data_IF_284150039040
#
_entry.id   IF_284150039040
#
_cell.length_a   1.000
_cell.length_b   1.000
_cell.length_c   1.000
_cell.angle_alpha   90.00
_cell.angle_beta   90.00
_cell.angle_gamma   90.00
#
_symmetry.space_group_name_H-M   'P 1'
#
loop_
_entity.id
_entity.type
_entity.pdbx_description
1 polymer ?
#
# COMPACT_ATOMS: atom_id res chain seq x y z
N UNK A 1 -26.34 -43.97 38.19
CA UNK A 1 -25.61 -43.05 39.36
C UNK A 1 -24.36 -43.79 39.69
N UNK A 2 -24.09 -45.03 39.89
CA UNK A 2 -23.21 -46.16 40.14
C UNK A 2 -21.93 -46.08 38.44
N UNK A 3 -22.90 -46.48 37.29
CA UNK A 3 -21.94 -45.99 36.16
C UNK A 3 -21.42 -44.73 35.50
N UNK A 4 -22.02 -43.94 35.95
CA UNK A 4 -21.17 -42.20 35.54
C UNK A 4 -20.01 -42.16 36.41
N UNK A 5 -19.85 -42.41 37.91
CA UNK A 5 -19.29 -42.38 38.34
C UNK A 5 -17.99 -42.91 38.27
N UNK A 6 -18.42 -44.17 37.47
CA UNK A 6 -16.80 -44.93 37.18
C UNK A 6 -16.19 -44.03 35.78
N UNK A 7 -17.51 -43.69 35.04
CA UNK A 7 -17.08 -43.34 33.51
C UNK A 7 -15.88 -41.97 33.84
N UNK A 8 -16.64 -41.04 34.85
CA UNK A 8 -15.59 -40.06 35.45
C UNK A 8 -13.85 -40.21 35.98
N UNK A 9 -13.80 -41.62 36.78
CA UNK A 9 -13.31 -41.98 37.21
C UNK A 9 -12.49 -42.23 35.96
N UNK A 10 -12.51 -43.28 35.04
CA UNK A 10 -12.20 -43.70 33.91
C UNK A 10 -11.25 -42.63 33.36
N UNK A 11 -11.87 -41.19 32.62
CA UNK A 11 -11.31 -40.34 32.19
C UNK A 11 -10.16 -39.65 33.23
N UNK A 12 -10.26 -39.33 34.27
CA UNK A 12 -9.61 -38.93 34.93
C UNK A 12 -7.69 -39.50 35.15
N UNK A 13 -8.43 -41.09 35.09
CA UNK A 13 -7.11 -42.14 35.16
C UNK A 13 -5.97 -42.27 33.38
N UNK A 14 -7.00 -41.83 32.24
CA UNK A 14 -6.61 -41.68 30.97
C UNK A 14 -5.79 -40.11 31.33
N UNK A 15 -6.37 -39.20 31.78
CA UNK A 15 -5.68 -38.29 31.78
C UNK A 15 -4.27 -37.95 32.34
N UNK A 16 -4.46 -38.63 33.53
CA UNK A 16 -3.00 -38.72 34.32
C UNK A 16 -1.91 -39.89 33.33
N UNK A 17 -2.20 -40.69 32.66
CA UNK A 17 -1.37 -41.96 32.19
C UNK A 17 -1.19 -40.84 30.19
N UNK A 18 -1.61 -39.74 30.18
CA UNK A 18 -1.25 -39.23 28.89
C UNK A 18 -0.28 -37.77 29.31
N UNK A 19 -0.65 -37.61 30.54
CA UNK A 19 0.07 -36.59 31.03
C UNK A 19 1.99 -36.50 31.27
N UNK A 20 1.83 -37.86 31.35
CA UNK A 20 3.34 -38.21 31.40
C UNK A 20 4.04 -38.33 30.22
N UNK A 21 3.44 -38.46 29.09
CA UNK A 21 4.46 -38.80 27.59
C UNK A 21 4.59 -36.87 27.33
N UNK A 22 4.42 -36.20 27.70
CA UNK A 22 4.60 -35.03 27.39
C UNK A 22 5.43 -34.46 28.82
N UNK A 23 6.65 -35.01 28.68
CA UNK A 23 7.46 -34.75 29.36
C UNK A 23 8.50 -34.56 28.17
N UNK A 24 8.99 -32.98 28.49
CA UNK A 24 9.70 -32.27 27.18
C UNK A 24 10.74 -33.45 27.05
N UNK A 25 11.29 -33.76 26.04
CA UNK A 25 12.31 -33.93 25.69
C UNK A 25 13.14 -32.63 25.18
N UNK A 26 13.90 -32.28 26.20
CA UNK A 26 14.83 -31.00 26.07
C UNK A 26 15.93 -31.65 24.93
N UNK A 27 15.68 -30.70 24.09
CA UNK A 27 17.56 -30.66 23.19
C UNK A 27 18.67 -30.75 24.27
N UNK A 28 19.47 -31.97 23.96
CA UNK A 28 20.43 -31.05 24.68
C UNK A 28 21.57 -30.17 24.61
N UNK A 29 21.56 -29.31 25.47
CA UNK A 29 22.51 -28.38 25.28
C UNK A 29 23.05 -27.63 24.15
N UNK A 30 21.97 -27.26 23.32
CA UNK A 30 22.55 -25.79 22.42
C UNK A 30 22.54 -24.83 23.25
N UNK A 31 23.49 -23.76 23.53
CA UNK A 31 23.40 -22.52 24.44
C UNK A 31 22.49 -21.94 23.56
N UNK A 32 21.13 -21.53 24.06
CA UNK A 32 20.34 -20.08 24.00
C UNK A 32 21.15 -19.67 23.94
N UNK A 33 22.32 -19.07 23.20
CA UNK A 33 22.66 -17.27 22.82
C UNK A 33 21.51 -16.85 22.96
N UNK A 34 21.56 -15.77 24.27
CA UNK A 34 20.68 -15.04 24.27
C UNK A 34 20.40 -14.02 22.95
N UNK A 35 19.67 -13.79 22.63
CA UNK A 35 19.50 -13.25 21.15
C UNK A 35 19.27 -11.65 21.27
N UNK A 36 20.85 -11.09 21.42
CA UNK A 36 21.02 -9.88 21.81
C UNK A 36 19.36 -8.78 21.01
N UNK A 37 19.15 -8.17 21.89
CA UNK A 37 17.82 -7.50 21.47
C UNK A 37 18.01 -6.78 20.18
N UNK A 38 18.97 -5.87 20.23
CA UNK A 38 20.15 -5.38 18.63
C UNK A 38 19.62 -6.45 17.53
N UNK A 39 20.20 -7.57 17.85
CA UNK A 39 20.18 -8.65 16.51
C UNK A 39 18.17 -8.98 16.33
N UNK A 40 18.00 -8.94 17.53
CA UNK A 40 16.41 -8.98 16.48
C UNK A 40 15.90 -7.85 16.03
N UNK A 41 15.65 -7.17 16.73
CA UNK A 41 15.65 -5.47 16.17
C UNK A 41 16.03 -5.44 14.93
N UNK A 42 17.28 -5.77 14.36
CA UNK A 42 18.30 -6.02 13.05
C UNK A 42 17.32 -6.34 12.18
N UNK A 43 17.27 -7.79 12.52
CA UNK A 43 16.54 -8.54 11.93
C UNK A 43 14.52 -8.22 11.43
N UNK A 44 14.38 -7.63 12.43
CA UNK A 44 12.78 -7.19 12.43
C UNK A 44 12.53 -6.35 11.54
N UNK A 45 14.14 -5.14 11.42
CA UNK A 45 13.67 -4.23 10.82
C UNK A 45 14.55 -4.17 9.19
N UNK A 46 15.26 -5.24 9.03
CA UNK A 46 15.36 -5.70 7.50
C UNK A 46 14.34 -6.62 6.72
N UNK A 47 13.28 -7.02 7.62
CA UNK A 47 12.17 -7.52 7.12
C UNK A 47 11.31 -6.42 6.83
N UNK A 48 11.35 -5.59 7.94
CA UNK A 48 10.35 -4.74 7.73
C UNK A 48 10.44 -4.02 6.43
N UNK A 49 11.87 -3.37 6.11
CA UNK A 49 12.36 -3.03 4.58
C UNK A 49 11.86 -3.76 4.03
N UNK A 50 12.09 -4.92 3.91
CA UNK A 50 11.43 -5.76 2.56
C UNK A 50 9.99 -5.67 2.14
N UNK A 51 8.95 -5.92 3.43
CA UNK A 51 8.15 -5.17 3.21
C UNK A 51 7.78 -4.67 2.81
N UNK A 52 8.27 -3.37 3.20
CA UNK A 52 7.31 -2.08 2.71
C UNK A 52 8.43 -2.10 1.04
N UNK A 53 9.45 -1.99 0.68
CA UNK A 53 9.32 -2.45 -0.99
C UNK A 53 8.56 -3.30 -1.77
N UNK A 54 8.26 -4.43 -1.22
CA UNK A 54 7.22 -5.04 -1.79
C UNK A 54 5.81 -4.54 -1.96
N UNK A 55 5.72 -3.84 -0.52
CA UNK A 55 4.10 -2.81 -0.65
C UNK A 55 4.28 -2.06 -1.97
N UNK A 56 5.64 -1.06 -2.12
CA UNK A 56 5.70 0.33 -3.00
C UNK A 56 5.94 -0.83 -4.39
N UNK A 57 6.17 -2.40 -4.81
CA UNK A 57 6.22 -2.34 -5.85
C UNK A 57 4.57 -3.20 -6.14
N UNK A 58 4.17 -3.53 -5.11
CA UNK A 58 2.91 -4.03 -5.68
C UNK A 58 2.30 -2.79 -6.07
N UNK A 59 2.16 -1.56 -5.12
CA UNK A 59 1.07 -0.30 -5.90
C UNK A 59 1.68 -0.24 -7.09
N UNK A 60 2.63 -0.07 -7.47
CA UNK A 60 3.51 0.10 -9.03
C UNK A 60 2.38 -0.70 -9.75
N UNK A 61 2.79 -2.35 -9.64
CA UNK A 61 2.09 -2.97 -10.60
C UNK A 61 0.67 -2.78 -11.10
N UNK A 62 -0.03 -1.98 -9.80
CA UNK A 62 -1.16 -1.52 -10.25
C UNK A 62 -1.75 -0.32 -10.47
N UNK A 63 -0.98 0.71 -9.90
CA UNK A 63 -1.17 1.93 -10.65
C UNK A 63 -0.28 2.36 -11.71
N UNK A 64 0.27 1.20 -12.46
CA UNK A 64 1.13 1.10 -13.91
C UNK A 64 -0.20 1.44 -15.14
N UNK A 65 -1.11 0.15 -14.99
CA UNK A 65 -2.17 0.50 -15.99
C UNK A 65 -2.59 1.78 -16.36
N UNK A 66 -3.37 2.24 -14.95
CA UNK A 66 -4.07 3.61 -14.74
C UNK A 66 -3.13 4.68 -15.21
N UNK A 67 -2.45 4.82 -15.05
CA UNK A 67 -1.07 5.79 -15.03
C UNK A 67 -0.55 6.06 -16.37
N UNK A 68 -0.50 4.63 -17.12
CA UNK A 68 0.18 4.80 -18.66
C UNK A 68 -1.18 4.91 -19.49
N UNK A 69 -2.42 4.27 -19.09
CA UNK A 69 -3.96 4.83 -20.06
C UNK A 69 -4.29 6.22 -19.62
N UNK A 70 -3.86 7.25 -18.65
CA UNK A 70 -4.12 8.43 -18.51
C UNK A 70 -2.87 9.01 -19.08
N UNK A 71 -1.58 8.84 -19.46
CA UNK A 71 -0.79 9.87 -19.99
C UNK A 71 -0.70 9.49 -21.58
N UNK A 72 -1.13 8.11 -22.14
CA UNK A 72 -1.81 7.84 -23.43
C UNK A 72 -2.82 8.77 -23.85
N UNK A 73 -4.02 8.99 -22.99
CA UNK A 73 -4.97 10.23 -23.59
C UNK A 73 -4.40 11.66 -23.63
N UNK A 74 -3.55 12.23 -22.79
CA UNK A 74 -3.00 13.12 -23.05
C UNK A 74 -1.72 13.34 -24.34
N UNK A 75 -1.19 12.21 -24.61
CA UNK A 75 -0.13 12.14 -25.64
C UNK A 75 -0.97 12.12 -26.77
N UNK A 76 -2.48 11.88 -26.82
CA UNK A 76 -3.00 11.23 -28.25
C UNK A 76 -3.80 13.05 -28.58
N UNK A 77 -3.54 13.91 -28.07
CA UNK A 77 -4.71 15.30 -27.73
C UNK A 77 -3.35 15.94 -28.85
N UNK A 78 -1.85 15.90 -28.58
CA UNK A 78 -0.86 16.60 -29.50
C UNK A 78 -1.18 16.26 -31.34
N UNK A 79 -1.66 16.88 -31.45
CA UNK A 79 -1.65 16.93 -33.39
C UNK A 79 -0.09 16.48 -33.86
N UNK A 80 -0.19 15.55 -34.57
CA UNK A 80 1.20 14.93 -35.21
C UNK A 80 2.03 15.78 -36.26
N UNK A 81 1.02 16.77 -36.40
CA UNK A 81 1.47 17.79 -37.15
C UNK A 81 2.93 18.72 -36.49
N UNK A 82 2.68 18.60 -35.23
CA UNK A 82 3.91 19.38 -34.24
C UNK A 82 4.93 18.29 -34.33
N UNK A 83 4.83 17.19 -34.48
CA UNK A 83 5.95 16.03 -34.14
C UNK A 83 6.76 15.65 -35.29
N UNK A 84 5.98 16.56 -36.85
CA UNK A 84 6.63 16.57 -37.78
C UNK A 84 7.49 17.74 -38.65
N UNK A 85 6.73 18.64 -37.48
CA UNK A 85 7.49 19.80 -38.18
C UNK A 85 8.29 19.65 -36.90
N UNK A 86 8.91 19.28 -36.33
CA UNK A 86 10.20 19.20 -35.19
C UNK A 86 11.13 18.02 -35.62
N UNK A 87 10.54 17.22 -36.43
CA UNK A 87 11.59 16.63 -37.51
C UNK A 87 12.38 16.84 -38.50
N UNK A 88 11.20 17.79 -39.07
CA UNK A 88 11.31 18.96 -40.44
C UNK A 88 12.90 20.00 -39.78
N UNK A 89 12.27 20.53 -38.54
CA UNK A 89 13.53 21.50 -37.67
C UNK A 89 15.00 20.49 -37.19
N UNK A 90 15.24 19.12 -37.94
CA UNK A 90 16.13 18.30 -37.46
C UNK A 90 16.47 17.99 -36.36
N UNK A 91 15.42 17.90 -35.37
CA UNK A 91 14.96 17.07 -34.25
C UNK A 91 15.44 15.25 -34.43
N UNK A 92 16.31 14.81 -33.83
CA UNK A 92 15.99 13.27 -33.13
C UNK A 92 14.76 12.86 -33.10
N UNK A 93 14.65 11.79 -32.75
CA UNK A 93 13.27 11.21 -32.15
C UNK A 93 13.34 11.47 -30.43
N UNK A 94 14.62 11.60 -29.98
CA UNK A 94 14.17 11.84 -28.28
C UNK A 94 14.50 13.10 -28.42
N UNK A 95 14.88 14.25 -29.13
CA UNK A 95 14.93 15.40 -28.95
C UNK A 95 13.51 15.64 -29.18
N UNK A 96 12.90 15.62 -29.94
CA UNK A 96 11.21 15.62 -30.33
C UNK A 96 10.25 14.89 -28.76
N UNK A 97 10.88 14.11 -28.31
CA UNK A 97 9.95 13.32 -27.20
C UNK A 97 10.02 14.34 -26.02
N UNK A 98 11.76 14.79 -25.69
CA UNK A 98 11.62 15.51 -24.66
C UNK A 98 11.69 16.59 -24.64
N UNK A 99 12.14 17.57 -25.86
CA UNK A 99 11.77 19.24 -26.00
C UNK A 99 10.85 19.46 -26.84
N UNK A 100 9.47 18.73 -26.92
CA UNK A 100 8.36 18.80 -27.59
C UNK A 100 7.51 18.40 -26.76
N UNK A 101 7.63 16.96 -27.21
CA UNK A 101 6.29 16.16 -26.58
C UNK A 101 6.30 16.37 -24.84
N UNK A 102 7.16 16.41 -24.10
CA UNK A 102 7.39 16.05 -22.42
C UNK A 102 6.47 17.77 -21.89
N UNK A 103 7.34 18.87 -22.55
CA UNK A 103 6.61 19.92 -22.38
C UNK A 103 5.27 19.96 -22.39
N UNK A 104 4.96 19.60 -23.45
CA UNK A 104 3.30 19.78 -24.06
C UNK A 104 2.26 19.21 -23.03
N UNK A 105 2.63 17.77 -22.69
CA UNK A 105 2.31 16.92 -22.12
C UNK A 105 2.15 17.56 -20.57
N UNK A 106 3.23 18.24 -19.83
CA UNK A 106 3.43 18.54 -18.73
C UNK A 106 2.10 18.83 -17.87
N UNK A 107 0.91 19.52 -18.43
CA UNK A 107 -0.19 19.61 -17.52
C UNK A 107 -1.34 18.13 -17.91
N UNK A 108 -0.92 17.79 -18.50
CA UNK A 108 -1.61 15.83 -18.33
C UNK A 108 -1.03 15.15 -17.57
N UNK A 109 0.80 15.54 -17.34
CA UNK A 109 1.20 14.43 -16.57
C UNK A 109 1.16 14.98 -14.80
N UNK A 110 0.83 16.65 -14.77
CA UNK A 110 0.56 17.17 -13.44
C UNK A 110 -0.72 16.42 -12.74
N UNK A 111 -1.88 16.14 -14.29
CA UNK A 111 -3.09 15.40 -13.73
C UNK A 111 -3.23 14.23 -13.05
N UNK A 112 -1.94 13.20 -14.27
CA UNK A 112 -1.73 11.75 -13.86
C UNK A 112 -1.36 11.50 -12.24
N UNK A 113 0.04 12.39 -11.97
CA UNK A 113 0.63 12.31 -10.68
C UNK A 113 -0.74 12.50 -9.71
N UNK A 114 -1.22 13.67 -9.73
CA UNK A 114 -2.24 13.85 -8.79
C UNK A 114 -3.23 12.51 -8.53
N UNK A 115 -3.85 12.45 -9.45
CA UNK A 115 -4.80 11.42 -10.24
C UNK A 115 -4.43 10.07 -9.15
N UNK A 116 -2.95 9.43 -10.11
CA UNK A 116 -2.40 8.24 -9.27
C UNK A 116 -1.60 8.39 -7.90
N UNK A 117 -1.45 9.24 -6.93
CA UNK A 117 -1.57 9.95 -5.68
C UNK A 117 -2.84 9.31 -4.81
N UNK A 118 -4.22 9.83 -5.51
CA UNK A 118 -5.20 9.85 -4.85
C UNK A 118 -5.79 8.34 -5.12
N UNK A 119 -5.37 7.62 -5.86
CA UNK A 119 -6.05 6.54 -6.15
C UNK A 119 -4.86 5.33 -5.19
N UNK A 120 -3.66 5.97 -5.20
CA UNK A 120 -3.01 5.09 -4.11
C UNK A 120 -3.25 5.21 -2.63
N UNK A 121 -3.36 6.52 -2.20
CA UNK A 121 -3.81 7.03 -1.30
C UNK A 121 -5.17 6.45 -0.40
N UNK A 122 -5.54 5.85 -1.22
CA UNK A 122 -7.28 5.55 -1.42
C UNK A 122 -6.99 3.91 -0.78
N UNK A 123 -6.22 3.44 -1.55
CA UNK A 123 -5.58 1.99 -1.73
C UNK A 123 -5.59 1.34 -0.19
N UNK A 124 -6.88 0.70 0.67
CA UNK A 124 -7.00 0.65 1.73
C UNK A 124 -6.60 -1.52 1.92
N UNK A 125 -6.69 -2.30 1.01
CA UNK A 125 -6.84 -3.63 0.47
C UNK A 125 -5.21 -3.98 0.50
N UNK A 126 -4.69 -3.33 -0.33
CA UNK A 126 -3.11 -3.87 -0.32
C UNK A 126 -2.53 -4.14 0.81
N UNK A 127 -2.50 -3.07 1.41
CA UNK A 127 -1.63 -2.45 2.57
C UNK A 127 -2.55 -3.82 3.83
N UNK A 128 -3.72 -3.81 3.70
CA UNK A 128 -3.87 -4.98 5.09
C UNK A 128 -3.95 -6.48 4.56
N UNK A 129 -3.55 -7.10 3.28
CA UNK A 129 -2.84 -7.95 3.12
C UNK A 129 -1.74 -8.27 3.19
N UNK A 130 -0.22 -7.22 2.91
CA UNK A 130 0.59 -7.42 2.80
C UNK A 130 1.40 -6.66 3.76
N UNK A 131 0.68 -5.28 4.92
CA UNK A 131 1.86 -4.74 5.74
C UNK A 131 1.71 -5.73 7.00
N UNK A 132 3.00 -5.90 7.44
CA UNK A 132 3.38 -6.35 9.01
C UNK A 132 2.84 -5.14 9.57
N UNK A 133 3.36 -5.25 11.16
CA UNK A 133 2.83 -5.01 11.94
C UNK A 133 4.01 -3.42 12.65
N UNK A 134 4.65 -3.21 11.61
CA UNK A 134 5.44 -1.80 11.96
C UNK A 134 5.11 -0.70 10.66
N UNK A 135 4.77 -1.13 9.22
CA UNK A 135 4.50 -0.31 8.65
C UNK A 135 3.37 -0.59 7.02
N UNK A 136 2.30 0.64 7.98
CA UNK A 136 1.03 0.62 7.58
C UNK A 136 0.83 1.47 7.04
N UNK A 137 -0.17 2.25 6.19
CA UNK A 137 -0.71 3.97 5.58
C UNK A 137 -1.70 4.25 6.70
N UNK A 138 -1.71 5.62 6.80
CA UNK A 138 -2.39 6.21 7.66
C UNK A 138 -3.87 5.65 8.02
N UNK A 139 -4.35 4.64 6.84
CA UNK A 139 -5.82 4.75 6.68
C UNK A 139 -5.53 2.79 6.83
N UNK A 140 -4.62 2.50 7.55
CA UNK A 140 -5.05 0.97 8.20
C UNK A 140 -4.46 1.31 9.20
N UNK A 141 -4.07 2.00 9.59
CA UNK A 141 -3.81 2.55 11.38
C UNK A 141 -5.48 3.11 12.07
N UNK A 142 -6.22 3.60 11.12
CA UNK A 142 -7.83 3.80 11.97
C UNK A 142 -8.48 2.29 12.24
N UNK A 143 -7.54 0.82 11.42
CA UNK A 143 -8.34 -0.35 12.17
C UNK A 143 -7.60 -0.90 13.71
N UNK A 144 -6.74 0.03 13.86
CA UNK A 144 -6.14 -0.60 15.76
C UNK A 144 -6.86 0.52 16.18
N UNK A 145 -7.65 1.06 16.17
CA UNK A 145 -8.78 1.51 17.38
C UNK A 145 -9.86 0.75 16.91
N UNK A 146 -9.98 -0.15 16.66
CA UNK A 146 -10.93 -1.60 16.95
C UNK A 146 -10.08 -2.55 17.68
N UNK A 147 -10.59 -2.85 18.84
CA UNK A 147 -9.89 -3.85 20.19
C UNK A 147 -10.91 -5.03 20.35
N UNK A 148 -10.22 -5.79 20.66
CA UNK A 148 -11.34 -6.98 21.10
C UNK A 148 -12.41 -6.64 21.98
N UNK A 149 -11.70 -5.93 22.87
CA UNK A 149 -12.47 -5.46 24.43
C UNK A 149 -13.47 -3.84 23.76
N UNK A 150 -12.86 -3.17 23.49
CA UNK A 150 -13.97 -2.12 23.22
C UNK A 150 -13.53 -1.20 21.68
N UNK A 151 -14.54 -0.54 20.90
CA UNK A 151 -14.32 -0.14 19.71
C UNK A 151 -14.41 1.70 20.17
N UNK A 152 -12.84 2.26 20.08
CA UNK A 152 -13.08 3.72 19.92
C UNK A 152 -13.60 4.61 18.72
N UNK A 153 -14.53 4.50 18.72
CA UNK A 153 -15.23 5.32 17.76
C UNK A 153 -15.33 6.98 17.61
N UNK A 154 -14.60 7.58 18.76
CA UNK A 154 -14.09 8.78 18.77
C UNK A 154 -13.08 9.15 17.96
N UNK A 155 -11.77 8.11 18.42
CA UNK A 155 -10.70 7.94 17.92
C UNK A 155 -10.51 7.59 16.69
N UNK A 156 -11.43 6.31 16.14
CA UNK A 156 -11.61 5.97 14.85
C UNK A 156 -11.90 6.94 13.67
N UNK A 157 -13.36 7.86 14.19
CA UNK A 157 -13.84 9.28 13.42
C UNK A 157 -12.47 10.54 13.27
N UNK A 158 -12.20 10.76 13.94
CA UNK A 158 -10.77 11.71 13.98
C UNK A 158 -9.52 11.19 13.14
N UNK A 159 -9.47 9.91 13.46
CA UNK A 159 -8.19 9.07 12.17
C UNK A 159 -8.56 9.88 10.98
N UNK A 160 -10.09 9.14 10.58
CA UNK A 160 -10.48 9.16 9.91
C UNK A 160 -10.57 10.44 8.85
N UNK A 161 -10.78 11.73 9.82
CA UNK A 161 -11.06 12.81 9.49
C UNK A 161 -9.70 13.76 8.68
N UNK A 162 -8.46 13.06 9.55
CA UNK A 162 -7.49 13.41 9.48
C UNK A 162 -6.86 12.69 7.84
N UNK A 163 -7.57 11.46 7.77
CA UNK A 163 -6.95 11.20 6.60
C UNK A 163 -7.07 11.53 5.08
N UNK A 164 -8.41 12.40 5.76
CA UNK A 164 -9.31 13.12 4.33
C UNK A 164 -8.57 13.99 3.52
N UNK A 165 -8.10 14.70 4.55
CA UNK A 165 -7.29 16.03 5.19
C UNK A 165 -6.34 15.90 2.96
N UNK A 166 -5.50 15.77 3.26
CA UNK A 166 -4.25 15.52 2.00
C UNK A 166 -5.03 15.02 0.80
N UNK A 167 -6.47 14.80 0.84
CA UNK A 167 -6.94 14.59 -0.34
C UNK A 167 -7.87 15.04 -0.91
N UNK A 168 -8.33 16.20 0.04
CA UNK A 168 -8.94 17.11 -0.37
C UNK A 168 -8.53 18.27 -0.69
N UNK A 169 -7.02 18.83 0.05
CA UNK A 169 -5.94 19.59 -0.56
C UNK A 169 -5.82 19.16 -2.12
N UNK A 170 -5.62 17.97 -2.07
CA UNK A 170 -5.05 17.82 -4.25
C UNK A 170 -6.44 17.44 -4.83
N UNK A 171 -7.51 17.50 -4.05
CA UNK A 171 -8.83 17.81 -5.29
C UNK A 171 -9.09 19.05 -5.63
N UNK A 172 -8.23 20.01 -4.89
CA UNK A 172 -8.65 21.78 -5.20
C UNK A 172 -7.36 22.13 -5.91
N UNK A 173 -6.42 21.63 -5.79
CA UNK A 173 -5.16 21.61 -7.25
C UNK A 173 -5.60 21.04 -8.08
N UNK A 174 -5.86 19.78 -8.57
CA UNK A 174 -6.87 19.12 -9.65
C UNK A 174 -7.30 20.02 -10.54
N UNK A 175 -8.44 20.09 -9.76
CA UNK A 175 -9.58 20.99 -10.62
C UNK A 175 -9.40 22.62 -11.03
N UNK A 176 -8.15 22.79 -10.67
CA UNK A 176 -7.44 24.02 -11.61
C UNK A 176 -7.07 23.52 -13.08
N UNK A 177 -6.12 22.29 -12.63
CA UNK A 177 -5.53 21.68 -14.08
C UNK A 177 -6.71 20.90 -14.95
N UNK A 178 -7.87 20.67 -14.73
CA UNK A 178 -8.51 19.96 -15.21
C UNK A 178 -9.67 21.06 -15.75
N UNK A 179 -9.70 22.73 -15.27
CA UNK A 179 -10.14 23.19 -15.84
C UNK A 179 -9.80 24.28 -17.10
N UNK A 180 -8.55 24.43 -16.59
CA UNK A 180 -7.45 24.41 -17.65
C UNK A 180 -7.33 23.89 -18.68
N UNK A 181 -7.70 22.38 -18.92
CA UNK A 181 -7.50 21.50 -19.88
C UNK A 181 -8.83 21.66 -20.49
N UNK A 182 -9.76 21.54 -20.39
CA UNK A 182 -11.11 21.91 -21.41
C UNK A 182 -11.69 22.76 -21.54
N UNK A 183 -10.70 24.39 -21.54
CA UNK A 183 -10.91 25.44 -21.74
C UNK A 183 -9.85 25.66 -22.83
N UNK A 184 -8.66 24.66 -23.33
CA UNK A 184 -7.98 24.71 -24.48
C UNK A 184 -8.44 23.96 -25.50
N UNK A 185 -8.93 22.84 -24.94
CA UNK A 185 -9.89 21.64 -26.02
C UNK A 185 -10.71 22.89 -26.68
N UNK A 186 -11.82 23.46 -26.11
CA UNK A 186 -13.29 23.95 -26.56
C UNK A 186 -12.56 25.17 -27.65
N UNK A 187 -11.61 25.28 -27.97
CA UNK A 187 -11.34 26.54 -29.18
C UNK A 187 -10.51 25.35 -30.19
N UNK A 188 -11.80 25.00 -31.32
CA UNK A 188 -11.65 24.07 -32.59
C UNK A 188 -12.94 24.60 -33.03
#
# INVERSE_FOLDING_TARGET
LAKQLRYQQTISMEEQRHGAQYRLVEPPDLPIAPVSPKRLQLSLGAAGAGLAAGLILAYQLISLPFTIWMLRSFFMEIPPEVEEAAKIDGCSWWGVLTKVILPLSLPGIAVTIILGFMFCWNAFNYPLMLAGRQTFPVTVGAIQFISYEQVLWGQMAAASLVAVVPQLILSLFVQKYIVRGLTMGAIR
#
